data_IF_809140210738
#
_entry.id   IF_809140210738
#
_cell.length_a   1.000
_cell.length_b   1.000
_cell.length_c   1.000
_cell.angle_alpha   90.00
_cell.angle_beta   90.00
_cell.angle_gamma   90.00
#
_symmetry.space_group_name_H-M   'P 1'
#
loop_
_entity.id
_entity.type
_entity.pdbx_description
1 polymer ?
#
# COMPACT_ATOMS: atom_id res chain seq x y z
N UNK A 1 -5.69 21.97 6.89
CA UNK A 1 -4.89 20.67 8.00
C UNK A 1 -4.19 19.63 6.83
N UNK A 2 -3.34 19.11 6.13
CA UNK A 2 -2.82 18.69 4.78
C UNK A 2 -3.26 17.37 5.40
N UNK A 3 -4.36 16.47 5.44
CA UNK A 3 -4.70 15.17 5.87
C UNK A 3 -3.58 14.70 4.83
N UNK A 4 -2.69 13.64 5.77
CA UNK A 4 -1.39 13.14 5.31
C UNK A 4 -2.03 11.98 3.97
N UNK A 5 -1.64 12.25 3.20
CA UNK A 5 -1.83 11.07 1.86
C UNK A 5 -1.35 9.50 2.61
N UNK A 6 -2.21 9.03 2.54
CA UNK A 6 -2.00 7.50 3.47
C UNK A 6 -0.45 6.42 3.10
N UNK A 7 -0.09 6.64 1.33
CA UNK A 7 0.87 6.40 0.82
C UNK A 7 2.41 7.08 1.54
N UNK A 8 1.93 8.18 1.91
CA UNK A 8 3.04 8.91 2.04
C UNK A 8 3.37 8.73 3.38
N UNK A 9 2.31 8.50 4.11
CA UNK A 9 2.51 7.46 5.99
C UNK A 9 3.47 6.64 6.01
N UNK A 10 2.73 5.75 4.88
CA UNK A 10 3.54 4.36 4.63
C UNK A 10 4.85 4.38 4.07
N UNK A 11 5.09 5.48 2.94
CA UNK A 11 6.65 5.85 2.73
C UNK A 11 7.59 6.32 3.79
N UNK A 12 7.11 6.80 4.61
CA UNK A 12 7.66 7.27 5.69
C UNK A 12 8.38 6.86 6.92
N UNK A 13 7.02 5.64 7.21
CA UNK A 13 7.82 4.79 7.78
C UNK A 13 8.73 3.30 7.35
N UNK A 14 8.54 3.18 5.91
CA UNK A 14 9.33 1.98 5.17
C UNK A 14 10.67 2.80 4.93
N UNK A 15 11.10 3.94 5.05
CA UNK A 15 12.29 4.49 4.61
C UNK A 15 12.87 5.16 5.99
N UNK A 16 12.27 4.81 7.14
CA UNK A 16 12.63 4.76 8.22
C UNK A 16 13.31 3.60 8.79
N UNK A 17 13.03 2.32 8.64
CA UNK A 17 12.88 0.80 8.56
C UNK A 17 13.87 0.43 8.01
N UNK A 18 14.14 0.72 6.66
CA UNK A 18 15.12 0.39 5.70
C UNK A 18 15.86 1.35 4.57
N UNK A 19 15.78 2.80 5.23
CA UNK A 19 16.43 3.73 4.30
C UNK A 19 16.24 3.26 3.45
N UNK A 20 17.92 3.85 2.40
CA UNK A 20 17.91 3.32 1.28
C UNK A 20 17.32 2.30 0.43
N UNK A 21 17.55 0.96 1.24
CA UNK A 21 17.14 -0.23 0.29
C UNK A 21 15.36 -0.70 0.31
N UNK A 22 14.87 0.47 1.07
CA UNK A 22 13.39 0.62 0.90
C UNK A 22 12.24 -0.29 -0.50
N UNK A 23 13.28 -0.22 -1.82
CA UNK A 23 12.74 -0.36 -3.12
C UNK A 23 13.10 -2.20 -3.15
N UNK A 24 14.00 -2.52 -2.12
CA UNK A 24 14.62 -3.85 -2.32
C UNK A 24 13.77 -4.78 -1.23
N UNK A 25 13.11 -4.04 -0.25
CA UNK A 25 12.04 -4.72 0.71
C UNK A 25 10.84 -4.98 0.35
N UNK A 26 10.35 -3.40 -0.41
CA UNK A 26 9.01 -3.17 -0.53
C UNK A 26 8.44 -3.80 -2.09
N UNK A 27 7.16 -4.11 -2.77
CA UNK A 27 6.38 -4.54 -3.61
C UNK A 27 5.46 -4.22 -3.43
N UNK A 28 4.96 -3.29 -5.17
CA UNK A 28 3.51 -3.30 -5.51
C UNK A 28 3.02 -4.24 -6.42
N UNK A 29 2.12 -5.26 -6.39
CA UNK A 29 0.93 -5.74 -7.19
C UNK A 29 -0.04 -4.94 -7.65
N UNK A 30 -0.39 -5.27 -8.79
CA UNK A 30 -2.03 -4.41 -9.33
C UNK A 30 -2.66 -5.57 -9.76
N UNK A 31 -3.53 -5.71 -9.82
CA UNK A 31 -4.44 -6.35 -10.57
C UNK A 31 -5.53 -5.55 -11.08
N UNK A 32 -6.09 -5.47 -12.45
CA UNK A 32 -7.62 -5.13 -13.14
C UNK A 32 -8.50 -6.32 -13.56
N UNK A 33 -9.64 -6.21 -12.95
CA UNK A 33 -11.00 -6.88 -13.71
C UNK A 33 -11.29 -6.49 -14.44
N UNK A 34 -11.05 -7.52 -15.65
CA UNK A 34 -11.33 -7.69 -17.02
C UNK A 34 -13.06 -6.71 -17.18
N UNK A 35 -13.56 -6.73 -16.26
CA UNK A 35 -15.41 -6.06 -16.51
C UNK A 35 -15.13 -4.67 -17.20
N UNK A 36 -15.37 -4.61 -18.58
CA UNK A 36 -15.34 -3.11 -18.97
C UNK A 36 -16.27 -2.25 -18.60
N UNK A 37 -17.15 -2.32 -18.45
CA UNK A 37 -18.18 -1.32 -17.58
C UNK A 37 -17.99 -1.30 -15.85
N UNK A 38 -17.31 -1.76 -15.26
CA UNK A 38 -16.83 -1.74 -14.16
C UNK A 38 -15.29 -2.34 -13.62
N UNK A 39 -14.64 -1.63 -13.92
CA UNK A 39 -12.97 -2.17 -13.71
C UNK A 39 -12.94 -1.89 -12.58
N UNK A 40 -12.72 -2.76 -11.68
CA UNK A 40 -12.33 -3.41 -10.28
C UNK A 40 -10.95 -3.60 -10.11
N UNK A 41 -10.02 -2.43 -9.48
CA UNK A 41 -8.65 -2.94 -9.48
C UNK A 41 -8.15 -3.17 -7.37
N UNK A 42 -7.45 -4.40 -7.68
CA UNK A 42 -6.88 -4.93 -6.78
C UNK A 42 -5.40 -4.38 -6.49
N UNK A 43 -4.86 -4.12 -5.49
CA UNK A 43 -3.46 -3.06 -4.65
C UNK A 43 -3.22 -4.15 -3.62
N UNK A 44 -2.30 -4.77 -4.22
CA UNK A 44 -1.59 -5.42 -2.58
C UNK A 44 -0.27 -4.71 -2.77
N UNK A 45 0.39 -4.42 -1.31
CA UNK A 45 1.17 -4.21 -0.66
C UNK A 45 2.43 -5.03 -0.03
N UNK A 46 3.81 -5.63 -0.44
CA UNK A 46 3.96 -6.43 0.33
C UNK A 46 5.72 -5.70 1.23
N UNK A 47 5.91 -6.80 2.14
CA UNK A 47 7.27 -6.20 2.34
C UNK A 47 7.88 -7.68 2.43
N UNK A 48 9.16 -7.67 1.98
CA UNK A 48 10.20 -9.10 2.49
C UNK A 48 9.07 -10.01 1.79
N UNK A 49 8.17 -10.16 0.58
CA UNK A 49 7.30 -11.30 0.27
C UNK A 49 6.10 -11.63 1.07
N UNK A 50 5.96 -10.74 1.87
CA UNK A 50 4.56 -11.05 3.38
C UNK A 50 4.03 -9.59 2.96
N UNK A 51 2.41 -10.04 2.85
CA UNK A 51 1.13 -9.29 2.56
C UNK A 51 1.09 -8.81 3.47
N UNK A 52 1.30 -6.74 3.38
CA UNK A 52 0.88 -6.19 4.20
C UNK A 52 -0.64 -5.36 3.86
N UNK A 53 -0.96 -5.68 3.14
CA UNK A 53 -2.30 -4.90 3.24
C UNK A 53 -2.98 -4.93 1.49
N UNK A 54 -4.32 -5.28 1.62
CA UNK A 54 -4.83 -4.93 -0.05
C UNK A 54 -6.49 -4.80 -0.16
N UNK A 55 -6.49 -4.17 -0.65
CA UNK A 55 -7.74 -3.16 -0.80
C UNK A 55 -8.22 -3.54 -2.20
N UNK A 56 -9.48 -3.25 -3.04
CA UNK A 56 -10.28 -3.41 -3.94
C UNK A 56 -10.77 -1.97 -4.06
N UNK A 57 -10.98 -1.59 -5.32
CA UNK A 57 -11.73 0.08 -5.54
C UNK A 57 -11.66 0.24 -7.26
N UNK A 58 -12.99 1.18 -7.60
CA UNK A 58 -12.82 0.95 -9.06
C UNK A 58 -11.92 2.39 -9.83
N UNK A 59 -10.96 2.54 -9.14
CA UNK A 59 -9.55 3.29 -9.69
C UNK A 59 -8.36 2.63 -9.15
N UNK A 60 -7.07 2.72 -9.61
CA UNK A 60 -6.19 2.23 -9.30
C UNK A 60 -5.39 2.77 -8.35
N UNK A 61 -6.10 4.05 -8.47
CA UNK A 61 -5.54 4.81 -7.26
C UNK A 61 -5.59 5.11 -5.61
N UNK A 62 -7.13 4.76 -6.01
CA UNK A 62 -8.35 4.38 -4.85
C UNK A 62 -7.65 3.10 -4.16
N UNK A 63 -7.45 2.10 -4.83
CA UNK A 63 -7.10 0.70 -4.58
C UNK A 63 -5.86 0.87 -3.96
N UNK A 64 -4.82 1.74 -4.22
CA UNK A 64 -3.47 1.91 -3.89
C UNK A 64 -3.36 2.54 -2.50
N UNK A 65 -4.19 3.57 -2.50
CA UNK A 65 -4.53 4.34 -1.43
C UNK A 65 -4.74 3.91 0.29
N UNK A 66 -6.25 3.03 -0.43
CA UNK A 66 -7.05 2.47 0.83
C UNK A 66 -5.62 0.85 1.27
N UNK A 67 -5.15 0.08 0.22
CA UNK A 67 -4.18 -0.73 0.21
C UNK A 67 -2.82 -0.02 1.36
N UNK A 68 -2.39 0.63 0.99
CA UNK A 68 -1.23 1.77 2.09
C UNK A 68 -1.71 2.42 2.68
N UNK A 69 -3.08 2.57 3.53
CA UNK A 69 -3.16 2.75 4.55
C UNK A 69 -3.74 1.44 5.84
N UNK A 70 -4.35 0.37 4.93
CA UNK A 70 -4.26 -0.82 5.47
C UNK A 70 -2.41 -1.20 6.03
N UNK A 71 -1.48 -1.24 5.24
CA UNK A 71 -0.52 -1.59 5.47
C UNK A 71 0.07 -0.78 6.65
N UNK A 72 -0.01 0.18 6.69
CA UNK A 72 0.75 1.21 7.76
C UNK A 72 -0.15 0.88 9.04
N UNK A 73 -1.71 1.06 9.35
CA UNK A 73 -1.76 0.19 9.83
C UNK A 73 -1.72 -0.57 10.66
N UNK A 74 -1.49 -2.26 10.33
CA UNK A 74 -0.99 -3.03 10.07
C UNK A 74 0.68 -3.28 10.93
N UNK A 75 1.76 -2.65 10.20
CA UNK A 75 3.00 -2.12 10.86
C UNK A 75 3.08 -1.52 11.86
N UNK A 76 2.30 -0.11 12.32
CA UNK A 76 1.63 0.29 13.22
C UNK A 76 1.43 -0.64 14.68
N UNK A 77 0.48 -1.56 14.42
CA UNK A 77 0.24 -2.66 15.14
C UNK A 77 1.35 -3.39 15.47
N UNK A 78 2.18 -3.55 14.67
CA UNK A 78 3.79 -4.79 15.03
C UNK A 78 4.62 -3.80 15.34
N UNK A 79 4.25 -2.67 15.89
CA UNK A 79 5.43 -1.40 16.39
C UNK A 79 6.29 -0.34 15.98
N UNK A 80 5.94 -0.52 14.58
CA UNK A 80 7.00 0.48 13.76
C UNK A 80 6.12 1.91 13.38
N UNK A 81 6.47 2.95 14.01
CA UNK A 81 5.48 4.23 13.89
C UNK A 81 7.03 5.51 13.09
#
# INVERSE_FOLDING_TARGET
MSTRHPRTSLNNVLQNMYGANVLAHTRWEFKESSSPNSPTWEASFYIDDMNYGTALANTKGAAQDEAARIAYDNLKREGYS
#
